data_IF_261681541215
#
_entry.id   IF_261681541215
#
_cell.length_a   1.000
_cell.length_b   1.000
_cell.length_c   1.000
_cell.angle_alpha   90.00
_cell.angle_beta   90.00
_cell.angle_gamma   90.00
#
_symmetry.space_group_name_H-M   'P 1'
#
loop_
_entity.id
_entity.type
_entity.pdbx_description
1 polymer ?
#
# COMPACT_ATOMS: atom_id res chain seq x y z
N UNK A 1 -6.18 16.20 -20.02
CA UNK A 1 -6.97 16.14 -18.93
C UNK A 1 -6.76 15.11 -17.64
N UNK A 2 -6.08 15.50 -16.33
CA UNK A 2 -6.00 15.50 -15.64
C UNK A 2 -7.16 14.86 -14.62
N UNK A 3 -7.30 13.48 -14.77
CA UNK A 3 -8.44 12.98 -14.06
C UNK A 3 -8.23 13.60 -12.19
N UNK A 4 -9.50 14.28 -11.79
CA UNK A 4 -9.27 14.76 -10.31
C UNK A 4 -8.99 12.82 -9.58
N UNK A 5 -8.41 13.06 -8.84
CA UNK A 5 -8.74 11.94 -7.80
C UNK A 5 -8.57 12.30 -6.19
N UNK A 6 -9.50 12.15 -5.81
CA UNK A 6 -9.64 12.59 -4.53
C UNK A 6 -9.26 11.75 -3.25
N UNK A 7 -8.56 12.19 -2.35
CA UNK A 7 -8.14 10.88 -1.30
C UNK A 7 -8.51 11.54 -0.23
N UNK A 8 -9.04 9.90 0.16
CA UNK A 8 -9.63 10.08 1.48
C UNK A 8 -9.39 8.79 2.54
N UNK A 9 -9.95 8.73 3.51
CA UNK A 9 -9.47 7.99 5.00
C UNK A 9 -10.50 6.40 4.56
N UNK A 10 -10.22 5.81 4.42
CA UNK A 10 -10.85 4.30 4.00
C UNK A 10 -12.03 3.77 4.81
N UNK A 11 -13.05 3.31 4.96
CA UNK A 11 -14.25 2.83 5.63
C UNK A 11 -14.45 1.64 5.54
N UNK A 12 -14.66 0.98 6.63
CA UNK A 12 -14.99 -0.60 6.41
C UNK A 12 -15.83 -1.38 5.55
N UNK A 13 -16.69 -0.49 4.24
CA UNK A 13 -17.51 -1.02 3.90
C UNK A 13 -16.45 -0.77 1.65
N UNK A 14 -15.02 -0.29 1.89
CA UNK A 14 -14.60 -0.40 1.08
C UNK A 14 -14.07 -1.64 0.86
N UNK A 15 -13.65 -2.52 1.74
CA UNK A 15 -13.71 -3.92 1.30
C UNK A 15 -13.96 -4.62 0.23
N UNK A 16 -15.40 -4.52 0.07
CA UNK A 16 -16.04 -5.35 -1.02
C UNK A 16 -15.64 -4.69 -2.23
N UNK A 17 -15.74 -3.15 -2.66
CA UNK A 17 -14.89 -2.72 -3.80
C UNK A 17 -13.60 -2.95 -3.99
N UNK A 18 -13.01 -2.85 -2.97
CA UNK A 18 -11.00 -3.19 -3.46
C UNK A 18 -11.44 -4.76 -3.94
N UNK A 19 -11.84 -5.64 -2.90
CA UNK A 19 -11.80 -7.26 -3.31
C UNK A 19 -12.28 -7.59 -4.36
N UNK A 20 -13.12 -6.52 -5.32
CA UNK A 20 -13.70 -7.03 -6.62
C UNK A 20 -13.00 -6.62 -7.70
N UNK A 21 -12.20 -5.90 -7.24
CA UNK A 21 -10.74 -5.48 -8.45
C UNK A 21 -9.61 -5.97 -8.14
N UNK A 22 -9.32 -6.34 -7.19
CA UNK A 22 -7.44 -6.87 -6.98
C UNK A 22 -6.69 -7.67 -8.05
N UNK A 23 -7.69 -8.82 -7.73
CA UNK A 23 -7.35 -9.96 -8.91
C UNK A 23 -7.18 -9.33 -10.57
N UNK A 24 -8.01 -8.60 -10.46
CA UNK A 24 -8.30 -8.07 -11.77
C UNK A 24 -6.68 -7.22 -12.26
N UNK A 25 -6.49 -5.92 -11.55
CA UNK A 25 -5.51 -5.14 -11.20
C UNK A 25 -4.32 -5.99 -11.40
N UNK A 26 -4.26 -7.17 -10.96
CA UNK A 26 -2.52 -7.66 -10.77
C UNK A 26 -2.74 -9.21 -11.78
N UNK A 27 -4.06 -8.98 -12.31
CA UNK A 27 -3.95 -10.46 -13.09
C UNK A 27 -3.48 -11.64 -13.05
N UNK A 28 -4.06 -11.83 -11.75
CA UNK A 28 -3.87 -13.34 -10.84
C UNK A 28 -5.14 -12.92 -9.65
N UNK A 29 -4.74 -13.94 -9.00
CA UNK A 29 -5.23 -14.01 -7.62
C UNK A 29 -4.78 -13.89 -6.70
N UNK A 30 -5.04 -12.28 -6.06
CA UNK A 30 -4.30 -11.82 -4.78
C UNK A 30 -4.88 -11.45 -3.62
N UNK A 31 -6.66 -11.34 -4.11
CA UNK A 31 -7.34 -11.34 -2.98
C UNK A 31 -7.33 -11.50 -1.77
N UNK A 32 -6.72 -12.85 -1.35
CA UNK A 32 -6.29 -13.95 -0.31
C UNK A 32 -5.24 -13.35 0.49
N UNK A 33 -4.40 -12.17 -0.01
CA UNK A 33 -3.56 -11.45 0.64
C UNK A 33 -4.11 -10.15 1.44
N UNK A 34 -4.94 -9.89 1.14
CA UNK A 34 -5.79 -8.88 2.23
C UNK A 34 -7.60 -9.38 2.68
N UNK A 35 -6.63 -10.40 3.92
CA UNK A 35 -7.93 -10.37 4.64
C UNK A 35 -9.27 -9.54 5.01
N UNK A 36 -10.20 -9.44 5.14
CA UNK A 36 -11.15 -8.53 6.20
C UNK A 36 -10.87 -7.60 7.17
N UNK A 37 -10.61 -8.78 7.81
CA UNK A 37 -9.75 -7.82 9.33
C UNK A 37 -8.86 -6.53 8.80
N UNK A 38 -8.13 -5.99 7.84
CA UNK A 38 -7.65 -4.89 7.19
C UNK A 38 -8.43 -3.68 7.93
N UNK A 39 -9.83 -4.18 6.91
CA UNK A 39 -11.04 -2.91 6.81
C UNK A 39 -11.44 -2.84 8.22
N UNK A 40 -11.68 -3.81 8.44
CA UNK A 40 -12.64 -3.66 10.07
C UNK A 40 -12.12 -2.98 10.63
N UNK A 41 -10.62 -3.53 11.26
CA UNK A 41 -9.74 -2.67 12.28
C UNK A 41 -8.83 -2.03 12.37
N UNK A 42 -8.36 -1.85 10.29
CA UNK A 42 -7.23 -0.68 10.27
C UNK A 42 -7.48 0.05 9.13
N UNK A 43 -8.78 0.35 8.86
CA UNK A 43 -9.46 1.50 7.88
C UNK A 43 -8.66 2.64 8.31
N UNK A 44 -8.89 3.30 10.08
CA UNK A 44 -8.31 4.67 9.93
C UNK A 44 -6.85 4.55 9.41
N UNK A 45 -6.03 4.22 9.11
CA UNK A 45 -4.68 4.13 8.79
C UNK A 45 -5.18 3.91 7.11
N UNK A 46 -5.61 3.44 6.48
CA UNK A 46 -5.90 3.26 4.91
C UNK A 46 -6.34 4.22 4.16
N UNK A 47 -6.22 4.16 2.83
CA UNK A 47 -6.70 5.38 2.17
C UNK A 47 -7.58 4.92 1.05
N UNK A 48 -8.18 5.39 0.40
CA UNK A 48 -8.73 5.30 -0.82
C UNK A 48 -8.57 6.82 -1.74
N UNK A 49 -8.70 6.21 -3.31
CA UNK A 49 -8.67 7.29 -3.94
C UNK A 49 -9.83 6.68 -4.98
N UNK A 50 -11.07 7.37 -5.22
CA UNK A 50 -12.13 7.39 -5.70
C UNK A 50 -11.34 8.58 -7.24
N UNK A 51 -11.96 7.87 -8.19
CA UNK A 51 -12.28 8.93 -9.73
C UNK A 51 -13.47 9.62 -9.51
N UNK A 52 -13.59 10.67 -10.35
CA UNK A 52 -14.64 11.31 -10.29
C UNK A 52 -15.76 11.02 -10.30
N UNK A 53 -15.69 10.02 -11.23
CA UNK A 53 -17.26 9.04 -11.47
C UNK A 53 -17.39 8.15 -9.60
N UNK A 54 -17.17 8.37 -8.98
CA UNK A 54 -16.99 7.21 -7.37
C UNK A 54 -16.78 6.25 -7.83
N UNK A 55 -15.72 6.26 -8.84
CA UNK A 55 -15.17 4.17 -8.83
C UNK A 55 -13.67 4.44 -8.05
N UNK A 56 -12.90 3.16 -7.61
CA UNK A 56 -11.73 2.94 -7.29
C UNK A 56 -10.59 3.40 -7.78
N UNK A 57 -10.18 4.24 -7.62
CA UNK A 57 -8.69 4.74 -8.64
C UNK A 57 -7.49 3.80 -8.15
N UNK A 58 -7.77 3.75 -6.75
CA UNK A 58 -6.65 3.24 -6.00
C UNK A 58 -6.81 2.94 -4.65
N UNK A 59 -5.75 2.81 -4.02
CA UNK A 59 -6.12 2.23 -2.29
C UNK A 59 -4.67 1.90 -1.92
N UNK A 60 -4.67 2.01 -0.29
CA UNK A 60 -3.24 2.11 -0.02
C UNK A 60 -3.98 1.42 1.86
N UNK A 61 -3.16 -0.22 1.89
CA UNK A 61 -3.24 -0.77 3.16
C UNK A 61 -2.78 -0.39 4.05
N UNK A 62 -2.32 0.40 5.37
CA UNK A 62 -1.43 0.64 5.91
C UNK A 62 -1.66 0.39 7.52
N UNK A 63 -0.73 0.07 8.57
CA UNK A 63 -0.60 0.00 9.51
C UNK A 63 0.40 0.58 10.59
N UNK A 64 -0.16 1.27 11.83
CA UNK A 64 0.59 1.40 12.86
C UNK A 64 0.64 0.67 13.73
N UNK A 65 2.08 0.37 13.73
CA UNK A 65 2.30 -1.20 14.65
C UNK A 65 2.46 -0.75 16.09
N UNK A 66 1.33 -1.55 17.07
CA UNK A 66 1.48 -1.35 18.20
C UNK A 66 2.62 -1.99 19.01
N UNK A 67 3.71 -3.21 18.33
CA UNK A 67 4.79 -3.49 19.06
C UNK A 67 6.26 -2.95 19.01
N UNK A 68 6.10 -2.01 17.58
CA UNK A 68 7.14 -1.12 17.16
C UNK A 68 6.89 0.45 16.95
N UNK A 69 6.43 1.03 18.09
CA UNK A 69 5.48 2.40 18.65
C UNK A 69 6.24 3.44 17.82
N UNK A 70 7.57 3.59 17.28
CA UNK A 70 8.28 3.94 15.88
C UNK A 70 7.79 3.60 14.26
N UNK A 71 7.34 2.37 14.14
CA UNK A 71 7.30 2.29 12.61
C UNK A 71 5.39 2.00 12.19
N UNK A 72 5.17 2.29 10.85
CA UNK A 72 4.11 2.38 10.39
C UNK A 72 4.85 1.46 9.34
N UNK A 73 3.78 0.59 8.34
CA UNK A 73 3.98 -0.57 7.85
C UNK A 73 2.94 -0.39 6.73
N UNK A 74 2.97 -0.45 5.33
CA UNK A 74 2.13 -0.54 4.02
C UNK A 74 2.41 -2.02 3.73
N UNK A 75 0.97 -2.45 4.32
CA UNK A 75 0.61 -4.06 3.75
C UNK A 75 0.56 -4.31 2.52
N UNK A 76 -0.79 -3.49 1.93
CA UNK A 76 -1.50 -3.77 0.66
C UNK A 76 -0.93 -2.44 -0.16
N UNK A 77 -1.42 -1.88 -1.69
CA UNK A 77 -1.47 -0.70 -2.21
C UNK A 77 -1.45 -1.16 -3.69
N UNK A 78 -3.16 -0.49 -4.49
CA UNK A 78 -3.07 -0.85 -5.50
C UNK A 78 -3.37 0.44 -6.03
N UNK A 79 -3.13 1.03 -7.28
CA UNK A 79 -3.70 1.56 -8.82
C UNK A 79 -4.49 0.82 -9.87
N UNK A 80 -5.60 1.55 -10.30
CA UNK A 80 -6.49 1.37 -10.72
C UNK A 80 -5.34 1.20 -12.34
N UNK A 81 -5.16 -0.08 -13.36
CA UNK A 81 -4.45 0.14 -14.50
C UNK A 81 -5.15 1.37 -15.75
N UNK A 82 -5.91 2.09 -15.47
CA UNK A 82 -6.24 3.67 -16.59
C UNK A 82 -5.95 4.56 -15.38
N UNK A 83 -5.55 4.60 -14.26
CA UNK A 83 -4.75 5.61 -13.46
C UNK A 83 -2.97 5.24 -12.92
N UNK A 84 -2.74 4.47 -13.66
CA UNK A 84 -1.55 4.47 -13.58
C UNK A 84 -0.77 5.37 -14.27
N UNK A 85 0.99 5.54 -13.88
CA UNK A 85 1.67 7.02 -14.53
C UNK A 85 0.70 8.20 -14.13
N UNK A 86 0.10 8.29 -13.65
CA UNK A 86 -0.73 10.11 -13.22
C UNK A 86 -0.25 10.46 -11.94
N UNK A 87 0.43 9.74 -10.87
CA UNK A 87 1.45 9.83 -9.97
C UNK A 87 0.43 9.24 -8.44
N UNK A 88 -0.90 8.55 -8.83
CA UNK A 88 -1.82 8.50 -7.98
C UNK A 88 -0.98 7.61 -6.43
N UNK A 89 -0.18 7.10 -7.18
CA UNK A 89 0.75 5.81 -6.12
C UNK A 89 1.72 7.01 -5.35
N UNK A 90 2.11 8.00 -5.62
CA UNK A 90 2.85 8.50 -5.10
C UNK A 90 2.20 9.50 -3.70
N UNK A 91 0.76 9.73 -4.14
CA UNK A 91 0.13 10.37 -3.74
C UNK A 91 -1.12 9.73 -2.49
N UNK A 92 -1.09 8.34 -2.64
CA UNK A 92 -1.09 7.47 -1.71
C UNK A 92 -0.02 7.17 -0.41
N UNK A 93 1.26 7.31 -0.98
CA UNK A 93 2.04 6.94 -0.02
C UNK A 93 2.53 8.71 0.47
N UNK A 94 2.47 9.46 -0.11
CA UNK A 94 2.76 10.63 0.97
C UNK A 94 1.28 10.85 1.79
N UNK A 95 0.02 10.86 0.89
CA UNK A 95 -0.89 10.61 2.73
C UNK A 95 -0.93 9.71 3.54
N UNK A 96 -0.30 8.47 3.39
CA UNK A 96 -0.10 7.74 4.49
C UNK A 96 0.84 8.35 5.41
N UNK A 97 2.44 8.63 4.57
CA UNK A 97 3.42 9.29 5.16
C UNK A 97 3.19 10.14 6.60
N UNK A 98 2.04 11.14 5.83
CA UNK A 98 1.51 12.23 6.72
C UNK A 98 1.00 11.85 7.90
N UNK A 99 0.10 10.26 7.50
CA UNK A 99 -1.03 9.92 8.32
C UNK A 99 0.11 9.65 9.75
N UNK A 100 1.21 8.56 9.14
CA UNK A 100 2.10 8.44 10.14
C UNK A 100 2.76 8.82 11.20
N UNK A 101 3.66 10.34 9.98
CA UNK A 101 3.65 10.97 10.69
C UNK A 101 3.41 11.94 12.12
N UNK A 102 2.12 12.10 12.01
CA UNK A 102 0.65 12.84 12.89
C UNK A 102 0.56 11.71 14.05
N UNK A 103 0.55 10.79 14.02
CA UNK A 103 0.59 9.18 15.33
C UNK A 103 1.96 9.33 15.98
N UNK A 104 3.18 10.32 15.25
CA UNK A 104 4.34 10.11 16.21
C UNK A 104 5.71 8.70 15.68
N UNK A 105 4.57 8.29 14.17
CA UNK A 105 5.95 7.35 13.97
C UNK A 105 6.70 8.31 12.78
N UNK A 106 8.33 7.39 13.03
CA UNK A 106 9.37 8.21 12.34
C UNK A 106 10.05 7.14 11.11
N UNK A 107 9.87 5.90 11.06
CA UNK A 107 9.73 5.28 9.91
C UNK A 107 8.56 4.02 9.48
N UNK A 108 8.60 3.75 7.93
CA UNK A 108 7.70 3.43 7.16
C UNK A 108 8.38 2.27 6.88
N UNK A 109 8.02 0.82 6.82
CA UNK A 109 8.06 -0.27 6.14
C UNK A 109 7.55 -1.23 5.29
N UNK A 110 7.74 -1.45 4.08
CA UNK A 110 7.10 -2.41 3.47
C UNK A 110 7.63 -3.61 2.92
N UNK A 111 6.97 -4.22 2.34
CA UNK A 111 8.15 -5.66 1.90
C UNK A 111 7.14 -6.05 0.13
N UNK A 112 8.56 -6.99 -0.75
CA UNK A 112 7.72 -7.51 -2.18
C UNK A 112 8.53 -7.98 -2.21
N UNK A 113 8.30 -9.15 -3.61
CA UNK A 113 9.18 -10.71 -4.14
C UNK A 113 10.26 -10.11 -4.61
N UNK A 114 11.39 -10.91 -5.15
CA UNK A 114 12.63 -10.35 -6.02
C UNK A 114 12.70 -10.02 -6.80
N UNK A 115 11.30 -10.48 -7.39
CA UNK A 115 11.30 -10.76 -9.26
C UNK A 115 10.29 -9.20 -9.76
N UNK A 116 9.71 -8.40 -8.59
CA UNK A 116 8.87 -7.10 -8.62
C UNK A 116 9.57 -5.99 -9.03
N UNK A 117 10.36 -5.92 -10.15
CA UNK A 117 11.16 -4.80 -10.67
C UNK A 117 10.51 -3.62 -10.39
N UNK A 118 9.15 -3.48 -10.68
CA UNK A 118 7.95 -2.14 -10.73
C UNK A 118 8.39 -2.20 -9.26
N UNK A 119 7.91 -2.48 -8.26
CA UNK A 119 7.91 -2.13 -6.85
C UNK A 119 8.99 -1.68 -6.43
N UNK A 120 10.09 -2.89 -6.79
CA UNK A 120 11.43 -2.08 -6.13
C UNK A 120 11.76 -0.68 -6.38
N UNK A 121 11.58 -0.31 -7.98
CA UNK A 121 12.07 0.80 -8.43
C UNK A 121 10.83 1.85 -8.16
N UNK A 122 9.50 1.67 -7.71
CA UNK A 122 8.78 3.17 -7.21
C UNK A 122 9.36 2.79 -5.56
N UNK A 123 9.61 2.14 -4.48
CA UNK A 123 9.48 2.35 -3.65
C UNK A 123 11.37 3.27 -3.20
N UNK A 124 12.55 2.81 -3.89
CA UNK A 124 13.40 3.72 -4.89
C UNK A 124 12.89 5.16 -4.60
N UNK A 125 12.05 5.19 -5.55
CA UNK A 125 11.55 7.08 -6.16
C UNK A 125 11.21 7.29 -5.26
N UNK A 126 10.56 6.75 -4.01
CA UNK A 126 9.46 7.43 -2.73
C UNK A 126 10.89 7.40 -1.43
N UNK A 127 12.07 7.28 -1.73
CA UNK A 127 13.18 7.51 -0.81
C UNK A 127 13.20 5.98 0.18
N UNK A 128 13.01 4.89 0.01
CA UNK A 128 13.05 3.86 0.78
C UNK A 128 14.29 3.38 -0.05
N UNK A 129 15.20 3.10 1.53
CA UNK A 129 16.00 2.13 1.40
C UNK A 129 15.59 0.56 0.74
N UNK A 130 16.30 -0.38 0.43
CA UNK A 130 16.23 -1.50 -0.37
C UNK A 130 17.12 -2.50 -0.03
N UNK A 131 16.31 -3.65 0.84
CA UNK A 131 17.60 -4.45 1.39
C UNK A 131 16.94 -5.94 0.94
N UNK A 132 18.05 -7.01 0.40
CA UNK A 132 17.95 -7.85 0.31
C UNK A 132 17.99 -8.46 -1.20
N UNK A 133 17.76 -9.51 -1.68
CA UNK A 133 16.43 -10.99 -1.23
C UNK A 133 17.17 -10.99 0.28
N UNK A 134 16.28 -11.00 1.04
CA UNK A 134 16.18 -11.70 3.06
C UNK A 134 15.37 -13.25 2.41
N UNK A 135 16.79 -13.99 2.72
CA UNK A 135 16.03 -15.49 2.26
C UNK A 135 15.20 -16.05 3.04
N UNK A 136 13.78 -16.77 3.17
CA UNK A 136 13.12 -17.40 3.38
C UNK A 136 12.26 -16.21 4.82
N UNK A 137 12.50 -15.14 3.77
CA UNK A 137 11.40 -14.57 4.79
C UNK A 137 9.91 -14.35 5.50
N UNK A 138 9.55 -14.96 4.51
CA UNK A 138 7.83 -15.10 5.08
C UNK A 138 7.81 -16.62 4.39
N UNK A 139 9.07 -17.35 4.90
CA UNK A 139 9.05 -18.78 5.27
C UNK A 139 10.05 -19.56 3.69
N UNK A 140 10.15 -20.84 4.14
CA UNK A 140 11.07 -21.47 3.10
C UNK A 140 10.31 -21.07 1.81
N UNK A 141 11.57 -20.57 0.98
CA UNK A 141 11.59 -20.45 -0.41
C UNK A 141 10.72 -19.14 -0.74
N UNK A 142 10.21 -18.52 0.68
CA UNK A 142 9.52 -17.29 -0.05
C UNK A 142 10.78 -15.94 0.77
N UNK A 143 11.21 -15.59 -0.30
CA UNK A 143 12.25 -15.03 -0.37
C UNK A 143 11.76 -13.39 -0.41
N UNK A 144 12.27 -12.17 0.26
CA UNK A 144 11.67 -11.10 0.06
C UNK A 144 12.50 -9.91 0.07
N UNK A 145 12.23 -8.63 -0.64
CA UNK A 145 12.80 -7.84 -0.50
C UNK A 145 12.49 -6.56 0.46
N UNK A 146 13.01 -6.16 1.87
CA UNK A 146 12.65 -5.05 2.61
C UNK A 146 13.03 -4.11 2.88
N UNK A 147 11.80 -2.90 2.27
CA UNK A 147 11.78 -1.66 1.92
C UNK A 147 11.96 -0.61 3.81
N UNK A 148 12.36 -0.02 3.95
CA UNK A 148 12.69 0.95 5.24
C UNK A 148 13.05 2.19 4.81
N UNK A 149 12.31 3.02 5.36
CA UNK A 149 12.38 4.50 4.79
C UNK A 149 12.12 5.52 6.55
N UNK A 150 12.31 6.34 6.52
CA UNK A 150 12.58 7.55 7.36
C UNK A 150 11.56 8.11 7.40
N UNK A 151 10.47 8.66 8.29
CA UNK A 151 9.76 9.77 7.65
C UNK A 151 10.22 11.21 7.79
#
# INVERSE_FOLDING_TARGET
MIVAMDLRPARPEDYDAIIAVVDDWWGRAIAGALPRLFLDHFHHTSLIADAEDGTLAGFLIGVLSPAQRDRAYIHFVGVAPAARGTGLGRRLYEGFFALAQADGRIRVGAITSPVNAGSIAFHRSMGFSVKGPVIGYDGPGKDMIVFDRAL
#
